data_IF_187428615756
#
_entry.id   IF_187428615756
#
_cell.length_a   1.000
_cell.length_b   1.000
_cell.length_c   1.000
_cell.angle_alpha   90.00
_cell.angle_beta   90.00
_cell.angle_gamma   90.00
#
_symmetry.space_group_name_H-M   'P 1'
#
loop_
_entity.id
_entity.type
_entity.pdbx_description
1 polymer ?
#
# COMPACT_ATOMS: atom_id res chain seq x y z
N UNK A 1 0.74 -5.68 -0.73
CA UNK A 1 -0.38 -7.13 -0.09
C UNK A 1 -1.25 -7.63 -0.47
N UNK A 2 -2.00 -6.86 -1.39
CA UNK A 2 -2.96 -7.38 -2.02
C UNK A 2 -2.40 -7.98 -3.38
N UNK A 3 -1.69 -7.34 -4.25
CA UNK A 3 -1.02 -7.74 -5.36
C UNK A 3 -0.63 -9.03 -4.93
N UNK A 4 -0.11 -9.42 -3.91
CA UNK A 4 0.69 -10.50 -3.87
C UNK A 4 -0.41 -12.13 -3.43
N UNK A 5 -1.45 -11.80 -3.21
CA UNK A 5 -2.62 -13.01 -3.13
C UNK A 5 -3.53 -12.74 -4.34
N UNK A 6 -3.49 -11.46 -5.17
CA UNK A 6 -3.99 -12.04 -6.41
C UNK A 6 -3.27 -12.60 -7.57
N UNK A 7 -1.63 -12.38 -7.65
CA UNK A 7 -0.74 -12.99 -7.79
C UNK A 7 -1.16 -15.13 -7.79
N UNK A 8 -1.00 -15.11 -6.05
CA UNK A 8 -1.13 -16.22 -6.01
C UNK A 8 -2.63 -16.95 -5.93
N UNK A 9 -3.63 -15.93 -6.03
CA UNK A 9 -5.10 -17.07 -6.72
C UNK A 9 -4.99 -17.11 -8.19
N UNK A 10 -3.89 -16.07 -9.12
CA UNK A 10 -4.51 -16.63 -10.21
C UNK A 10 -2.92 -17.71 -10.31
N UNK A 11 -2.31 -18.28 -9.77
CA UNK A 11 -0.86 -18.90 -10.02
C UNK A 11 -1.71 -20.38 -9.62
N UNK A 12 -1.99 -20.16 -8.44
CA UNK A 12 -3.26 -21.62 -8.16
C UNK A 12 -4.11 -22.03 -9.21
N UNK A 13 -4.74 -21.51 -9.89
CA UNK A 13 -5.50 -21.77 -11.35
C UNK A 13 -4.43 -22.76 -11.97
N UNK A 14 -3.14 -22.48 -12.22
CA UNK A 14 -2.59 -23.33 -12.86
C UNK A 14 -2.12 -24.59 -11.95
N UNK A 15 -1.92 -24.93 -10.87
CA UNK A 15 -1.53 -25.77 -10.28
C UNK A 15 -1.25 -25.31 -8.46
N UNK A 16 -0.07 -26.36 -8.01
CA UNK A 16 0.35 -25.98 -6.40
C UNK A 16 0.88 -24.74 -6.97
N UNK A 17 1.24 -24.03 -5.80
CA UNK A 17 2.89 -22.78 -5.77
C UNK A 17 3.20 -22.91 -4.33
N UNK A 18 4.30 -22.41 -3.62
CA UNK A 18 4.88 -22.12 -2.63
C UNK A 18 4.84 -20.53 -2.38
N UNK A 19 4.60 -19.91 -1.65
CA UNK A 19 3.80 -19.04 -0.56
C UNK A 19 5.72 -18.80 0.34
N UNK A 20 6.25 -18.14 -0.05
CA UNK A 20 7.61 -17.63 0.88
C UNK A 20 7.29 -16.55 1.43
N UNK A 21 7.29 -16.47 2.97
CA UNK A 21 6.81 -15.41 3.46
C UNK A 21 8.29 -14.53 4.61
N UNK A 22 8.32 -13.69 4.79
CA UNK A 22 9.38 -13.18 5.97
C UNK A 22 8.88 -13.50 6.96
N UNK A 23 9.49 -13.65 7.73
CA UNK A 23 8.83 -14.01 9.32
C UNK A 23 9.31 -13.20 10.41
N UNK A 24 10.62 -12.77 10.17
CA UNK A 24 11.68 -12.44 11.34
C UNK A 24 13.11 -11.56 10.47
N UNK A 25 13.52 -10.68 10.98
CA UNK A 25 14.38 -9.84 10.46
C UNK A 25 14.93 -8.93 11.43
N UNK A 26 16.37 -9.14 11.29
CA UNK A 26 17.16 -8.45 12.64
C UNK A 26 18.61 -7.67 11.82
N UNK A 27 18.99 -6.79 11.86
CA UNK A 27 19.91 -5.67 11.12
C UNK A 27 19.02 -5.03 9.79
N UNK A 28 20.01 -4.71 9.24
CA UNK A 28 19.57 -4.45 7.95
C UNK A 28 19.12 -5.54 6.80
N UNK A 29 17.81 -5.25 6.14
CA UNK A 29 17.02 -6.35 5.11
C UNK A 29 16.58 -5.76 4.65
N UNK A 30 16.48 -6.33 3.14
CA UNK A 30 16.03 -5.64 1.90
C UNK A 30 14.40 -5.64 2.17
N UNK A 31 13.90 -6.34 2.59
CA UNK A 31 12.71 -6.18 3.13
C UNK A 31 12.17 -6.56 4.38
N UNK A 32 10.84 -6.22 4.96
CA UNK A 32 10.01 -6.28 6.28
C UNK A 32 9.28 -7.65 6.21
N UNK A 33 9.39 -7.84 7.65
CA UNK A 33 8.19 -8.75 8.23
C UNK A 33 7.01 -8.69 6.88
N UNK A 34 6.43 -10.08 6.73
CA UNK A 34 5.60 -10.01 6.16
C UNK A 34 5.65 -10.05 4.25
N UNK A 35 6.54 -9.72 4.22
CA UNK A 35 7.27 -9.76 2.58
C UNK A 35 6.68 -10.77 1.92
N UNK A 36 6.86 -11.19 0.55
CA UNK A 36 5.62 -12.42 0.33
C UNK A 36 6.76 -12.91 -1.35
N UNK A 37 7.36 -13.90 -1.66
CA UNK A 37 7.10 -14.48 -2.71
C UNK A 37 6.63 -15.53 -3.08
N UNK A 38 6.04 -15.76 -4.74
CA UNK A 38 4.95 -16.60 -4.93
C UNK A 38 6.00 -17.15 -5.70
N UNK A 39 6.12 -18.21 -6.09
CA UNK A 39 7.11 -19.82 -6.58
C UNK A 39 5.81 -20.55 -7.43
N UNK A 40 5.50 -20.40 -8.76
CA UNK A 40 4.69 -21.43 -9.57
C UNK A 40 4.87 -23.01 -9.30
N UNK A 41 4.32 -23.78 -9.94
CA UNK A 41 4.61 -24.94 -10.39
C UNK A 41 5.83 -25.67 -11.19
N UNK A 42 6.16 -24.08 -12.50
CA UNK A 42 7.27 -24.40 -13.30
C UNK A 42 8.73 -23.82 -12.30
N UNK A 43 8.01 -23.22 -11.08
CA UNK A 43 9.53 -22.07 -10.38
C UNK A 43 9.74 -21.23 -10.76
N UNK A 44 8.66 -20.51 -11.75
CA UNK A 44 8.90 -19.39 -11.76
C UNK A 44 8.57 -18.39 -10.68
N UNK A 45 9.29 -17.31 -10.56
CA UNK A 45 9.08 -16.65 -9.41
C UNK A 45 8.08 -14.90 -9.37
N UNK A 46 7.03 -14.67 -8.50
CA UNK A 46 6.48 -13.61 -8.53
C UNK A 46 6.65 -12.91 -7.20
N UNK A 47 6.67 -11.74 -7.76
CA UNK A 47 7.03 -10.29 -6.18
C UNK A 47 8.55 -11.19 -5.93
N UNK A 48 9.39 -10.57 -4.77
CA UNK A 48 10.12 -10.32 -4.10
C UNK A 48 10.23 -10.16 -2.78
N UNK A 49 11.44 -11.11 -1.96
CA UNK A 49 11.80 -10.80 -0.54
C UNK A 49 13.58 -10.34 -0.56
N UNK A 50 13.55 -9.78 -1.45
CA UNK A 50 14.98 -8.86 -1.28
C UNK A 50 16.04 -9.14 -2.69
N UNK A 51 15.61 -9.63 -3.61
CA UNK A 51 16.86 -10.67 -4.65
C UNK A 51 17.83 -10.81 -4.00
N UNK A 52 18.84 -11.23 -4.91
CA UNK A 52 20.23 -11.84 -4.76
C UNK A 52 20.15 -13.34 -4.38
N UNK A 53 21.22 -13.36 -3.70
CA UNK A 53 21.71 -14.85 -3.33
C UNK A 53 20.67 -15.04 -1.98
N UNK A 54 20.39 -14.66 -1.55
CA UNK A 54 19.22 -15.08 0.02
C UNK A 54 17.36 -15.43 -0.80
N UNK A 55 17.24 -14.72 -1.47
CA UNK A 55 16.42 -14.89 -2.83
C UNK A 55 16.62 -16.08 -3.37
N UNK A 56 17.54 -16.37 -4.13
CA UNK A 56 18.12 -17.89 -4.68
C UNK A 56 18.15 -19.01 -4.11
N UNK A 57 18.80 -18.62 -2.88
CA UNK A 57 18.35 -19.79 -1.72
C UNK A 57 17.04 -20.21 -1.30
N UNK A 58 16.37 -19.27 -1.16
CA UNK A 58 14.63 -19.51 -1.45
C UNK A 58 14.06 -20.17 -2.37
N UNK A 59 14.59 -20.12 -3.42
CA UNK A 59 13.83 -20.48 -4.87
C UNK A 59 14.06 -21.92 -4.81
N UNK A 60 15.15 -22.05 -4.49
CA UNK A 60 16.07 -23.91 -4.24
C UNK A 60 15.22 -24.48 -3.49
N UNK A 61 15.23 -23.81 -2.40
CA UNK A 61 13.97 -24.40 -1.58
C UNK A 61 12.68 -24.61 -1.41
N UNK A 62 11.82 -23.83 -2.37
CA UNK A 62 10.58 -23.85 -2.34
C UNK A 62 10.72 -24.49 -3.84
N UNK A 63 11.45 -25.34 -4.67
CA UNK A 63 11.57 -26.11 -5.29
C UNK A 63 11.37 -27.99 -4.62
N UNK A 64 11.94 -27.91 -3.28
CA UNK A 64 11.78 -28.77 -2.56
C UNK A 64 10.59 -29.08 -2.48
N UNK A 65 9.94 -28.09 -1.39
CA UNK A 65 9.06 -27.67 -0.56
C UNK A 65 7.62 -28.15 -1.54
N UNK A 66 7.72 -27.75 -2.92
CA UNK A 66 6.75 -28.25 -4.48
C UNK A 66 6.18 -29.35 -4.40
N UNK A 67 7.58 -29.70 -4.51
CA UNK A 67 7.65 -31.82 -4.82
C UNK A 67 7.45 -32.44 -3.40
N UNK A 68 7.41 -32.03 -2.20
CA UNK A 68 7.47 -33.15 -0.79
C UNK A 68 6.42 -32.43 -0.01
N UNK A 69 5.71 -31.05 -0.20
CA UNK A 69 4.55 -30.77 0.56
C UNK A 69 5.18 -30.27 1.88
N UNK A 70 7.02 -30.53 2.66
CA UNK A 70 7.08 -30.14 3.42
C UNK A 70 7.32 -28.88 3.76
N UNK A 71 7.28 -28.11 4.40
CA UNK A 71 6.98 -26.91 5.20
C UNK A 71 8.18 -26.87 5.98
N UNK A 72 8.97 -25.69 5.70
CA UNK A 72 10.20 -25.22 6.39
C UNK A 72 10.61 -23.82 6.73
N UNK A 73 11.29 -23.33 7.56
CA UNK A 73 12.06 -22.26 7.42
C UNK A 73 13.53 -21.95 6.42
N UNK A 74 13.58 -21.29 5.82
CA UNK A 74 14.91 -20.90 5.19
C UNK A 74 15.47 -19.31 5.63
N UNK A 75 17.00 -20.02 6.58
CA UNK A 75 17.33 -18.68 7.71
C UNK A 75 18.64 -18.33 6.46
N UNK A 76 18.10 -17.08 6.10
CA UNK A 76 19.26 -15.87 5.24
C UNK A 76 19.88 -14.99 6.33
N UNK A 77 21.48 -15.43 5.89
CA UNK A 77 22.43 -14.42 6.73
C UNK A 77 22.85 -13.30 5.92
N UNK A 78 22.40 -12.42 5.73
CA UNK A 78 23.34 -11.18 4.82
C UNK A 78 24.50 -10.09 5.73
N UNK A 79 24.97 -10.88 6.34
CA UNK A 79 25.50 -10.26 7.03
C UNK A 79 26.78 -10.54 6.19
N UNK A 80 27.65 -11.24 4.94
CA UNK A 80 28.98 -11.33 4.56
C UNK A 80 29.77 -11.89 5.14
N UNK A 81 29.91 -12.91 5.38
CA UNK A 81 31.19 -13.91 5.87
C UNK A 81 32.23 -13.84 4.52
N UNK A 82 33.37 -13.40 5.44
CA UNK A 82 34.61 -12.98 4.66
C UNK A 82 35.06 -13.87 3.59
N UNK A 83 34.47 -14.97 3.32
CA UNK A 83 34.90 -16.60 2.62
C UNK A 83 33.98 -16.55 1.40
N UNK A 84 33.11 -15.58 0.74
CA UNK A 84 31.78 -16.27 0.33
C UNK A 84 32.16 -15.22 -0.85
N UNK A 85 32.04 -15.66 -2.67
CA UNK A 85 31.75 -14.90 -3.53
C UNK A 85 30.61 -14.21 -3.66
N UNK A 86 29.76 -13.84 -3.06
CA UNK A 86 28.55 -13.37 -2.70
C UNK A 86 28.45 -12.60 -1.69
N UNK A 87 28.86 -11.25 -1.80
CA UNK A 87 28.53 -10.30 -0.90
C UNK A 87 27.33 -10.14 -0.37
N UNK A 88 27.04 -10.73 0.87
CA UNK A 88 25.94 -10.42 1.49
C UNK A 88 25.68 -8.77 1.97
N UNK A 89 25.38 -7.76 1.36
CA UNK A 89 26.03 -6.33 1.31
C UNK A 89 24.96 -5.80 2.28
N UNK A 90 23.79 -6.35 2.70
CA UNK A 90 22.73 -5.42 3.56
C UNK A 90 22.84 -5.84 5.23
N UNK A 91 23.92 -6.28 5.37
CA UNK A 91 24.18 -6.69 6.72
C UNK A 91 23.62 -7.56 7.95
N UNK A 92 22.21 -7.69 7.62
CA UNK A 92 21.08 -8.51 8.75
C UNK A 92 21.04 -10.02 7.99
N UNK A 93 20.05 -10.53 9.17
CA UNK A 93 19.77 -11.51 9.03
C UNK A 93 17.91 -11.75 8.78
N UNK A 94 17.45 -12.20 7.71
CA UNK A 94 16.03 -12.57 7.98
C UNK A 94 15.52 -14.18 8.00
N UNK A 95 14.48 -14.56 8.66
CA UNK A 95 14.06 -15.79 8.37
C UNK A 95 12.62 -15.85 7.35
N UNK A 96 12.73 -17.24 6.70
CA UNK A 96 11.60 -17.03 5.45
C UNK A 96 10.48 -18.28 5.84
N UNK A 97 9.89 -18.55 5.79
CA UNK A 97 8.75 -19.80 6.00
C UNK A 97 8.33 -20.12 4.64
N UNK A 98 8.31 -21.28 4.29
CA UNK A 98 7.86 -21.93 2.88
C UNK A 98 7.10 -22.68 3.21
N UNK A 99 5.71 -22.41 2.28
CA UNK A 99 4.27 -23.50 2.22
C UNK A 99 4.16 -23.53 0.88
N UNK A 100 3.24 -24.97 0.57
CA UNK A 100 2.99 -25.52 -0.49
C UNK A 100 1.59 -25.10 -0.93
N UNK A 101 1.07 -23.88 -1.52
CA UNK A 101 -0.94 -23.80 -1.00
C UNK A 101 -1.37 -24.68 -2.41
N UNK A 102 -2.42 -25.35 -2.55
CA UNK A 102 -2.89 -25.86 -3.09
C UNK A 102 -4.61 -26.34 -2.71
N UNK A 103 -4.86 -27.11 -4.21
CA UNK A 103 -5.94 -27.44 -3.70
C UNK A 103 -7.39 -26.56 -3.31
N UNK A 104 -8.67 -26.43 -3.40
CA UNK A 104 -9.84 -25.77 -3.71
C UNK A 104 -10.42 -25.19 -1.89
N UNK A 105 -9.42 -25.54 -0.78
CA UNK A 105 -9.70 -24.54 0.18
C UNK A 105 -8.48 -23.79 0.37
N UNK A 106 -7.60 -23.89 -0.35
CA UNK A 106 -6.33 -22.96 -0.58
C UNK A 106 -6.81 -21.68 -1.83
N UNK A 107 -7.64 -22.30 -2.80
CA UNK A 107 -8.52 -21.13 -3.56
C UNK A 107 -9.37 -20.54 -2.50
N UNK A 108 -10.10 -20.99 -2.26
CA UNK A 108 -11.33 -20.27 -1.19
C UNK A 108 -10.76 -19.33 -0.28
N UNK A 109 -9.66 -19.54 0.64
CA UNK A 109 -9.17 -18.56 1.65
C UNK A 109 -8.30 -17.79 0.46
N UNK A 110 -7.55 -17.92 0.13
CA UNK A 110 -7.30 -16.91 -1.28
C UNK A 110 -8.15 -16.04 -1.66
N UNK A 111 -9.58 -16.15 -2.54
CA UNK A 111 -10.40 -15.45 -2.46
C UNK A 111 -11.22 -14.84 -1.65
N UNK A 112 -11.11 -15.06 -0.57
CA UNK A 112 -11.81 -14.58 0.80
C UNK A 112 -11.14 -13.39 1.38
N UNK A 113 -10.04 -13.57 1.51
CA UNK A 113 -8.99 -12.47 1.54
C UNK A 113 -9.28 -11.41 0.58
N UNK A 114 -9.18 -11.79 -0.93
CA UNK A 114 -9.26 -10.82 -1.82
C UNK A 114 -10.44 -10.10 -1.60
N UNK A 115 -11.91 -10.72 -1.40
CA UNK A 115 -13.00 -10.02 -1.61
C UNK A 115 -13.06 -8.97 -0.46
N UNK A 116 -12.62 -9.70 1.01
CA UNK A 116 -12.56 -8.80 1.35
C UNK A 116 -11.73 -7.59 2.05
N UNK A 117 -10.24 -7.83 1.30
CA UNK A 117 -9.68 -5.97 1.04
C UNK A 117 -9.95 -5.80 -0.17
N UNK A 118 -11.07 -5.64 -1.02
CA UNK A 118 -11.60 -5.20 -2.09
C UNK A 118 -13.28 -4.76 -1.89
N UNK A 119 -13.56 -5.19 -0.70
CA UNK A 119 -14.71 -4.67 0.15
C UNK A 119 -14.50 -3.41 0.83
N UNK A 120 -13.07 -3.48 1.70
CA UNK A 120 -12.27 -2.27 2.05
C UNK A 120 -12.26 -2.91 3.27
N UNK A 121 -12.50 -4.25 3.59
CA UNK A 121 -12.24 -5.11 5.25
C UNK A 121 -10.99 -5.59 5.31
N UNK A 122 -9.95 -5.54 6.38
CA UNK A 122 -9.39 -6.05 6.77
C UNK A 122 -9.34 -7.34 7.14
N UNK A 123 -8.37 -8.28 7.42
CA UNK A 123 -8.64 -9.69 7.68
C UNK A 123 -7.39 -9.42 8.33
N UNK A 124 -7.45 -10.69 9.47
CA UNK A 124 -6.22 -10.76 10.16
C UNK A 124 -6.45 -12.79 9.56
N UNK A 125 -4.73 -12.82 8.69
CA UNK A 125 -4.71 -14.29 8.89
C UNK A 125 -3.21 -14.48 9.65
N UNK A 126 -3.56 -16.28 9.78
CA UNK A 126 -2.99 -16.86 11.00
C UNK A 126 -2.10 -17.77 9.84
N UNK A 127 -0.94 -17.76 9.94
CA UNK A 127 -0.26 -18.93 9.22
C UNK A 127 0.47 -19.75 10.35
N UNK A 128 0.08 -20.93 10.82
CA UNK A 128 0.83 -21.65 11.50
C UNK A 128 2.29 -22.22 11.05
N UNK A 129 3.13 -22.50 11.75
CA UNK A 129 4.35 -23.21 11.73
C UNK A 129 4.23 -24.89 11.79
N UNK A 130 3.44 -25.16 12.00
CA UNK A 130 3.35 -26.59 12.00
C UNK A 130 2.92 -27.60 11.10
N UNK A 131 3.30 -28.73 10.58
CA UNK A 131 3.22 -29.07 9.13
C UNK A 131 1.74 -29.49 8.89
N UNK A 132 1.08 -29.72 9.36
CA UNK A 132 -0.10 -30.01 8.79
C UNK A 132 -0.87 -29.44 9.10
N UNK A 133 -1.07 -28.07 9.62
CA UNK A 133 -2.00 -26.96 9.46
C UNK A 133 -1.57 -26.15 8.72
N UNK A 134 -3.38 -25.78 7.52
CA UNK A 134 -2.66 -24.55 6.51
C UNK A 134 -2.82 -23.20 7.50
N UNK A 135 -2.92 -22.45 6.57
CA UNK A 135 -3.30 -20.91 7.11
C UNK A 135 -4.38 -20.61 7.17
N UNK A 136 -5.35 -19.58 7.85
CA UNK A 136 -6.80 -19.39 7.93
C UNK A 136 -6.97 -17.98 8.90
N UNK A 137 -8.30 -17.45 8.88
CA UNK A 137 -8.65 -16.33 9.13
C UNK A 137 -9.28 -16.34 10.49
N UNK A 138 -9.21 -15.40 11.01
CA UNK A 138 -9.44 -14.93 12.14
C UNK A 138 -10.33 -13.61 12.47
N UNK A 139 -10.69 -13.67 13.19
CA UNK A 139 -12.31 -12.58 13.65
C UNK A 139 -11.68 -11.13 14.85
N UNK A 140 -10.57 -11.74 15.72
CA UNK A 140 -9.65 -10.94 16.59
C UNK A 140 -8.40 -11.97 16.76
N UNK A 141 -7.40 -10.57 17.21
CA UNK A 141 -6.07 -11.48 17.08
C UNK A 141 -5.81 -12.10 18.66
N UNK A 142 -6.63 -11.69 19.56
CA UNK A 142 -6.55 -12.36 20.85
C UNK A 142 -6.30 -14.20 20.43
N UNK A 143 -5.42 -14.77 21.04
CA UNK A 143 -4.89 -16.43 21.25
C UNK A 143 -4.37 -16.62 20.32
N UNK A 144 -3.26 -16.63 19.44
CA UNK A 144 -2.44 -17.08 19.22
C UNK A 144 -0.60 -16.94 19.28
N UNK A 145 -0.27 -17.31 19.40
CA UNK A 145 1.18 -17.31 20.01
C UNK A 145 2.27 -17.40 18.74
N UNK A 146 2.91 -16.56 19.27
CA UNK A 146 3.64 -15.93 17.85
C UNK A 146 5.04 -16.92 17.78
N UNK A 147 4.99 -17.96 18.29
CA UNK A 147 6.24 -18.45 18.73
C UNK A 147 5.67 -19.55 17.57
N UNK A 148 4.69 -20.32 17.50
CA UNK A 148 4.13 -21.06 16.69
C UNK A 148 2.96 -21.23 15.21
N UNK A 149 3.31 -19.37 14.78
CA UNK A 149 2.19 -18.72 13.71
C UNK A 149 2.71 -17.56 13.42
N UNK A 150 2.48 -16.76 12.38
CA UNK A 150 2.68 -15.74 11.64
C UNK A 150 0.88 -14.91 11.80
N UNK A 151 0.94 -13.65 12.63
CA UNK A 151 -0.32 -13.79 12.70
C UNK A 151 -0.13 -11.76 11.63
N UNK A 152 -1.08 -11.86 10.69
CA UNK A 152 -0.85 -10.37 10.22
C UNK A 152 -2.22 -10.27 9.61
N UNK A 153 -2.46 -8.76 9.99
CA UNK A 153 -3.70 -7.68 9.84
C UNK A 153 -3.13 -7.55 8.24
N UNK A 154 -3.72 -8.13 7.57
CA UNK A 154 -4.31 -7.67 5.68
C UNK A 154 -5.06 -6.52 6.28
N UNK A 155 -4.30 -5.58 5.50
CA UNK A 155 -5.68 -4.15 5.24
C UNK A 155 -5.88 -4.25 4.05
N UNK A 156 -6.97 -3.23 3.71
CA UNK A 156 -7.59 -3.51 2.37
C UNK A 156 -6.36 -1.70 1.74
N UNK A 157 -6.34 -1.69 0.72
CA UNK A 157 -5.17 -0.80 0.26
C UNK A 157 -6.09 0.69 0.21
N UNK A 158 -5.17 1.60 0.63
CA UNK A 158 -5.50 2.76 1.13
C UNK A 158 -5.98 3.74 -0.24
N UNK A 159 -7.50 3.94 -0.19
CA UNK A 159 -8.04 4.71 -1.45
C UNK A 159 -7.45 6.42 -1.72
N UNK A 160 -6.87 6.92 -2.99
CA UNK A 160 -6.76 8.15 -2.85
C UNK A 160 -7.70 8.88 -3.93
N UNK A 161 -8.85 9.75 -3.48
CA UNK A 161 -9.93 10.27 -4.06
C UNK A 161 -9.32 11.31 -4.17
N UNK A 162 -9.28 11.57 -6.01
CA UNK A 162 -8.21 12.85 -6.48
C UNK A 162 -9.47 13.94 -6.59
N UNK A 163 -9.52 14.85 -6.31
CA UNK A 163 -10.70 15.87 -6.83
C UNK A 163 -10.18 16.87 -7.07
N UNK A 164 -10.39 16.79 -9.09
CA UNK A 164 -10.24 17.35 -10.09
C UNK A 164 -9.58 16.44 -10.87
N UNK A 165 -9.95 16.68 -11.94
CA UNK A 165 -9.64 15.28 -12.69
C UNK A 165 -8.25 16.20 -14.39
N UNK A 166 -8.03 17.38 -14.15
CA UNK A 166 -7.19 17.78 -14.96
C UNK A 166 -5.95 17.17 -15.06
N UNK A 167 -5.05 17.79 -15.73
CA UNK A 167 -3.64 17.06 -16.40
C UNK A 167 -2.48 16.70 -14.75
N UNK A 168 -2.08 17.24 -13.24
CA UNK A 168 -2.03 16.74 -12.28
C UNK A 168 -2.63 15.62 -11.74
N UNK A 169 -4.11 15.70 -12.05
CA UNK A 169 -4.51 14.45 -11.91
C UNK A 169 -4.67 13.53 -12.21
N UNK A 170 -4.20 13.23 -13.49
CA UNK A 170 -3.70 12.38 -14.63
C UNK A 170 -2.40 11.75 -14.24
N UNK A 171 -1.83 12.57 -14.05
CA UNK A 171 -0.24 11.95 -13.45
C UNK A 171 -0.02 11.47 -11.98
N UNK A 172 -0.93 11.98 -10.74
CA UNK A 172 -0.72 11.86 -9.68
C UNK A 172 -1.38 10.41 -9.57
N UNK A 173 -2.46 10.38 -10.39
CA UNK A 173 -3.57 8.80 -10.78
C UNK A 173 -2.50 7.37 -11.01
N UNK A 174 -1.59 8.20 -12.22
CA UNK A 174 -0.36 7.44 -12.57
C UNK A 174 0.39 6.45 -11.75
N UNK A 175 1.10 7.64 -10.81
CA UNK A 175 1.90 7.23 -9.55
C UNK A 175 1.53 6.94 -8.81
N UNK A 176 0.24 7.28 -7.69
CA UNK A 176 -0.43 6.70 -6.63
C UNK A 176 -0.93 5.45 -6.92
N UNK A 177 -1.06 4.64 -8.05
CA UNK A 177 -1.39 3.65 -8.60
C UNK A 177 -0.06 2.52 -7.94
N UNK A 178 0.75 2.94 -8.89
CA UNK A 178 1.47 2.44 -8.45
C UNK A 178 2.63 2.52 -7.22
N UNK A 179 2.51 3.35 -6.55
CA UNK A 179 2.89 3.04 -4.97
C UNK A 179 1.35 2.44 -4.32
N UNK A 180 0.91 2.02 -4.79
CA UNK A 180 -0.44 0.92 -4.42
C UNK A 180 -1.43 1.43 -3.80
N UNK A 181 -1.85 2.91 -4.30
CA UNK A 181 -3.85 3.34 -3.53
C UNK A 181 -4.34 2.96 -4.59
N UNK A 182 -5.47 2.59 -4.12
CA UNK A 182 -6.60 2.59 -5.39
C UNK A 182 -7.40 4.16 -5.80
N UNK A 183 -7.70 3.87 -6.34
CA UNK A 183 -7.77 5.24 -7.57
C UNK A 183 -9.25 5.59 -7.33
N UNK A 184 -9.69 6.79 -7.20
CA UNK A 184 -11.10 6.84 -7.25
C UNK A 184 -10.83 8.95 -7.12
N UNK A 185 -11.85 9.19 -8.76
CA UNK A 185 -11.75 10.36 -9.41
C UNK A 185 -12.39 10.95 -9.19
N UNK A 186 -12.73 12.45 -8.70
CA UNK A 186 -13.90 13.46 -9.07
C UNK A 186 -13.66 14.42 -10.20
N UNK A 187 -14.25 14.79 -11.29
CA UNK A 187 -14.60 15.73 -11.22
C UNK A 187 -16.12 16.14 -12.19
N UNK A 188 -16.65 17.10 -11.96
CA UNK A 188 -17.99 17.64 -12.54
C UNK A 188 -18.18 17.57 -13.98
N UNK A 189 -16.56 17.70 -14.52
CA UNK A 189 -16.64 17.13 -16.42
C UNK A 189 -16.66 16.19 -16.45
N UNK A 190 -17.43 15.36 -17.33
CA UNK A 190 -17.33 13.79 -17.53
C UNK A 190 -16.21 13.75 -18.80
N UNK A 191 -16.04 14.47 -19.92
CA UNK A 191 -15.22 14.65 -20.67
C UNK A 191 -13.32 15.15 -19.68
N UNK A 192 -13.67 15.50 -18.42
CA UNK A 192 -11.70 14.71 -17.91
C UNK A 192 -12.15 13.76 -16.85
N UNK A 193 -13.27 13.64 -15.95
CA UNK A 193 -13.61 12.36 -15.66
C UNK A 193 -13.76 11.18 -16.16
N UNK A 194 -12.72 10.61 -17.31
CA UNK A 194 -13.60 9.37 -17.82
C UNK A 194 -12.43 8.43 -18.18
N UNK A 195 -12.69 7.20 -18.50
CA UNK A 195 -11.48 5.89 -18.46
C UNK A 195 -10.43 6.06 -19.67
N UNK A 196 -10.34 6.99 -20.33
CA UNK A 196 -9.79 7.13 -21.53
C UNK A 196 -8.31 7.95 -20.57
N UNK A 197 -8.88 8.64 -19.73
CA UNK A 197 -8.20 9.36 -19.01
C UNK A 197 -7.29 8.90 -17.21
N UNK A 198 -8.18 7.84 -17.01
CA UNK A 198 -7.87 7.37 -15.80
C UNK A 198 -8.28 5.71 -15.89
N UNK A 199 -7.33 4.92 -16.52
CA UNK A 199 -7.85 3.49 -16.84
C UNK A 199 -7.23 3.12 -15.92
N UNK A 200 -6.38 3.22 -14.53
CA UNK A 200 -6.76 2.54 -13.04
C UNK A 200 -7.02 3.06 -12.35
N UNK A 201 -8.20 4.24 -12.79
CA UNK A 201 -9.11 4.57 -11.80
C UNK A 201 -10.48 2.83 -11.17
N UNK A 202 -10.42 2.67 -10.05
CA UNK A 202 -11.46 1.65 -9.58
C UNK A 202 -12.73 2.24 -9.71
N UNK A 203 -12.67 3.58 -9.57
CA UNK A 203 -13.96 4.50 -9.57
C UNK A 203 -13.64 5.66 -10.17
N UNK A 204 -14.98 5.96 -11.20
CA UNK A 204 -14.57 7.59 -11.78
C UNK A 204 -16.25 8.38 -11.51
N UNK A 205 -16.19 9.29 -11.00
CA UNK A 205 -17.27 10.17 -10.12
C UNK A 205 -16.91 11.65 -10.91
N UNK A 206 -17.95 11.53 -12.62
CA UNK A 206 -18.42 12.49 -13.06
C UNK A 206 -19.62 13.36 -12.62
N UNK A 207 -19.30 13.85 -11.50
CA UNK A 207 -20.16 13.99 -10.52
C UNK A 207 -20.19 15.55 -9.64
N UNK A 208 -20.84 15.99 -9.05
CA UNK A 208 -20.57 17.14 -8.15
C UNK A 208 -19.87 16.31 -7.19
N UNK A 209 -19.32 17.22 -6.43
CA UNK A 209 -18.02 17.12 -5.54
C UNK A 209 -18.51 16.52 -4.11
N UNK A 210 -19.61 17.14 -3.54
CA UNK A 210 -20.49 16.59 -2.16
C UNK A 210 -21.16 15.39 -2.68
N UNK A 211 -21.72 14.54 -3.64
CA UNK A 211 -22.11 13.34 -4.12
C UNK A 211 -21.42 12.55 -4.06
N UNK A 212 -20.11 12.72 -5.01
CA UNK A 212 -18.63 11.85 -4.74
C UNK A 212 -18.17 11.68 -3.30
N UNK A 213 -18.61 12.75 -2.42
CA UNK A 213 -17.67 12.67 -1.11
C UNK A 213 -18.38 11.58 -0.49
N UNK A 214 -20.04 11.96 -0.45
CA UNK A 214 -21.42 11.32 -0.15
C UNK A 214 -21.16 9.55 -0.29
N UNK A 215 -20.71 9.57 -1.46
CA UNK A 215 -20.63 7.87 -1.91
C UNK A 215 -19.66 7.28 -1.10
N UNK A 216 -18.49 7.69 -0.78
CA UNK A 216 -17.03 7.84 0.25
C UNK A 216 -17.16 7.79 1.70
N UNK A 217 -18.31 8.22 2.38
CA UNK A 217 -18.40 8.55 3.65
C UNK A 217 -18.10 7.98 4.51
N UNK A 218 -18.23 6.55 4.61
CA UNK A 218 -17.98 5.09 5.47
C UNK A 218 -16.65 4.49 4.85
N UNK A 219 -16.07 5.07 4.23
CA UNK A 219 -14.40 4.50 3.66
C UNK A 219 -13.60 4.63 4.62
N UNK A 220 -12.91 3.76 5.25
CA UNK A 220 -11.98 3.60 6.16
C UNK A 220 -10.82 3.36 5.37
N UNK A 221 -9.71 4.51 5.63
CA UNK A 221 -8.36 4.66 4.90
C UNK A 221 -8.50 5.56 3.95
N UNK A 222 -9.38 6.65 4.10
CA UNK A 222 -9.43 7.23 2.30
C UNK A 222 -8.48 8.92 2.64
N UNK A 223 -7.84 9.12 1.71
CA UNK A 223 -6.97 10.15 1.83
C UNK A 223 -7.49 10.92 -0.22
N UNK A 224 -7.32 11.82 0.56
CA UNK A 224 -7.88 13.20 -0.12
C UNK A 224 -6.65 13.69 -0.87
N UNK A 225 -6.74 14.53 -2.60
CA UNK A 225 -6.04 15.19 -3.26
C UNK A 225 -6.83 15.79 -3.72
N UNK A 226 -6.71 17.35 -3.12
CA UNK A 226 -7.48 18.39 -3.97
C UNK A 226 -6.67 19.03 -5.26
N UNK A 227 -6.78 18.69 -6.10
CA UNK A 227 -5.95 19.02 -7.76
C UNK A 227 -6.97 19.76 -8.32
N UNK A 228 -7.86 21.15 -7.79
CA UNK A 228 -8.83 21.72 -8.13
C UNK A 228 -8.95 22.66 -9.30
N UNK A 229 -9.84 23.00 -9.99
CA UNK A 229 -9.24 24.66 -10.51
C UNK A 229 -9.13 25.71 -9.86
N UNK A 230 -9.90 26.26 -8.81
CA UNK A 230 -9.96 26.83 -8.27
C UNK A 230 -10.26 27.02 -6.55
N UNK A 231 -10.24 28.36 -6.53
CA UNK A 231 -10.75 28.26 -4.96
C UNK A 231 -12.09 28.14 -4.52
N UNK A 232 -13.04 27.69 -5.28
CA UNK A 232 -14.41 27.48 -5.03
C UNK A 232 -14.14 25.85 -4.68
N UNK A 233 -14.25 25.85 -5.98
CA UNK A 233 -14.03 23.86 -5.85
C UNK A 233 -12.91 23.13 -4.47
N UNK A 234 -11.96 23.84 -4.13
CA UNK A 234 -11.13 23.77 -2.85
C UNK A 234 -12.18 23.83 -1.48
N UNK A 235 -12.36 25.12 -1.89
CA UNK A 235 -13.08 25.19 -0.37
C UNK A 235 -14.89 24.36 0.08
N UNK A 236 -15.31 23.71 -1.14
CA UNK A 236 -16.38 23.24 -1.48
C UNK A 236 -16.40 21.15 -0.92
N UNK A 237 -14.95 20.98 -1.49
CA UNK A 237 -14.49 19.99 -1.41
C UNK A 237 -14.07 19.59 0.04
N UNK A 238 -13.39 20.77 0.58
CA UNK A 238 -12.50 20.77 1.83
C UNK A 238 -13.84 20.83 2.71
N UNK A 239 -14.55 21.71 2.82
CA UNK A 239 -15.93 21.41 3.63
C UNK A 239 -16.50 19.73 3.69
N UNK A 240 -16.92 19.71 2.78
CA UNK A 240 -17.16 18.39 2.91
C UNK A 240 -16.62 17.50 3.64
N UNK A 241 -14.89 16.93 3.08
CA UNK A 241 -14.25 16.27 3.74
C UNK A 241 -13.77 16.26 4.94
N UNK A 242 -14.12 17.20 5.49
CA UNK A 242 -14.14 17.73 7.46
C UNK A 242 -14.86 17.62 8.01
N UNK A 243 -16.56 17.44 7.43
CA UNK A 243 -17.62 17.06 7.65
C UNK A 243 -17.81 15.57 7.83
N UNK A 244 -17.17 14.75 6.98
CA UNK A 244 -17.10 13.51 6.94
C UNK A 244 -17.14 12.26 8.13
N UNK A 245 -18.33 11.95 8.75
CA UNK A 245 -18.04 10.98 9.96
C UNK A 245 -16.65 9.81 10.01
N UNK A 246 -16.64 9.63 9.22
CA UNK A 246 -14.85 8.76 9.32
C UNK A 246 -13.88 9.87 8.96
N UNK A 247 -12.80 10.40 9.46
CA UNK A 247 -12.18 11.47 9.08
C UNK A 247 -11.15 10.85 8.13
N UNK A 248 -10.86 11.55 7.00
CA UNK A 248 -9.96 10.87 5.96
C UNK A 248 -8.10 10.91 6.99
N UNK A 249 -7.64 9.71 5.93
CA UNK A 249 -6.08 9.89 7.01
C UNK A 249 -5.30 11.29 6.77
N UNK A 250 -5.49 11.68 5.80
CA UNK A 250 -5.12 12.71 4.49
C UNK A 250 -5.75 13.61 4.08
N UNK A 251 -5.81 14.95 3.78
CA UNK A 251 -6.20 15.82 2.91
C UNK A 251 -5.12 16.60 2.67
N UNK A 252 -4.64 16.47 1.48
CA UNK A 252 -4.07 17.60 0.83
C UNK A 252 -4.66 18.63 -0.56
N UNK A 253 -4.12 19.89 -0.69
CA UNK A 253 -4.68 20.85 -1.25
C UNK A 253 -3.37 21.54 -2.05
N UNK A 254 -3.46 21.43 -3.33
CA UNK A 254 -2.55 22.12 -4.29
C UNK A 254 -3.14 23.95 -4.46
N UNK A 255 -1.99 24.26 -4.49
CA UNK A 255 -2.00 25.84 -4.87
C UNK A 255 -1.16 26.54 -4.09
N UNK A 256 -0.90 27.77 -4.50
CA UNK A 256 0.13 28.76 -4.12
C UNK A 256 -0.19 29.28 -2.55
N UNK A 257 0.48 29.76 -1.83
CA UNK A 257 0.26 29.94 -0.19
C UNK A 257 -0.59 31.08 -0.19
N UNK A 258 -0.59 31.88 -1.37
CA UNK A 258 -1.57 32.80 -0.82
C UNK A 258 -3.24 32.70 -1.35
N UNK A 259 -2.98 31.33 -2.06
CA UNK A 259 -4.10 30.25 -2.55
C UNK A 259 -4.76 29.54 -1.26
N UNK A 260 -4.26 28.68 -0.57
CA UNK A 260 -4.23 27.66 0.53
C UNK A 260 -4.65 28.86 2.09
N UNK A 261 -4.20 29.80 2.21
CA UNK A 261 -4.34 31.15 2.93
C UNK A 261 -5.76 31.58 2.69
N UNK A 262 -6.46 32.06 1.45
CA UNK A 262 -7.88 32.37 1.42
C UNK A 262 -8.25 31.09 1.78
N UNK A 263 -8.28 30.33 1.50
CA UNK A 263 -9.03 28.62 1.23
C UNK A 263 -9.42 28.92 2.79
N UNK A 264 -8.32 28.39 3.62
CA UNK A 264 -8.19 28.19 4.61
C UNK A 264 -8.97 29.33 5.65
N UNK A 265 -8.67 30.18 5.35
CA UNK A 265 -9.40 31.81 6.28
C UNK A 265 -11.15 31.11 5.84
N UNK A 266 -11.90 31.51 4.69
CA UNK A 266 -12.71 30.84 4.68
C UNK A 266 -13.25 29.58 5.63
N UNK A 267 -12.56 28.56 5.40
CA UNK A 267 -13.04 27.50 5.75
C UNK A 267 -12.91 27.65 8.13
N UNK A 268 -12.38 28.59 8.16
CA UNK A 268 -12.52 28.73 10.06
C UNK A 268 -13.50 29.49 9.94
N UNK A 269 -14.31 30.31 9.00
CA UNK A 269 -15.17 31.03 9.12
C UNK A 269 -16.48 30.53 9.56
N UNK A 270 -16.57 29.12 8.78
CA UNK A 270 -17.75 27.94 8.80
C UNK A 270 -17.44 27.09 10.21
N UNK A 271 -16.87 27.81 11.09
CA UNK A 271 -16.52 26.96 12.87
C UNK A 271 -15.74 25.99 12.75
N UNK A 272 -14.45 25.64 12.13
CA UNK A 272 -13.63 24.63 11.42
C UNK A 272 -12.76 25.24 12.52
N UNK A 273 -11.77 24.38 13.46
CA UNK A 273 -11.20 24.81 14.49
C UNK A 273 -9.40 25.01 13.58
N UNK A 274 -8.73 25.63 14.23
CA UNK A 274 -7.36 25.84 13.83
C UNK A 274 -6.54 24.75 14.06
N UNK A 275 -6.77 23.36 15.09
CA UNK A 275 -6.24 22.43 15.22
C UNK A 275 -6.82 21.61 14.00
N UNK A 276 -7.83 21.65 13.65
CA UNK A 276 -8.53 20.43 12.35
C UNK A 276 -7.41 21.27 10.84
N UNK A 277 -7.83 22.57 11.09
CA UNK A 277 -6.86 22.90 9.80
C UNK A 277 -5.62 22.59 9.48
N UNK A 278 -4.56 22.77 11.12
CA UNK A 278 -3.43 22.14 11.56
C UNK A 278 -2.94 21.04 10.81
N UNK A 279 -3.95 19.88 10.40
CA UNK A 279 -4.14 18.51 9.93
C UNK A 279 -3.98 18.32 8.44
N UNK A 280 -4.65 19.65 7.71
CA UNK A 280 -4.20 19.74 6.29
C UNK A 280 -3.24 20.19 5.49
N UNK A 281 -2.41 19.67 4.66
CA UNK A 281 -1.59 19.70 3.71
C UNK A 281 -1.27 20.20 2.65
N UNK A 282 -1.25 21.94 2.69
CA UNK A 282 -1.70 22.80 1.84
C UNK A 282 -0.19 23.87 2.14
N UNK A 283 0.71 24.09 0.68
CA UNK A 283 0.45 23.06 -0.27
C UNK A 283 0.81 21.92 -0.41
N UNK A 284 -0.01 21.52 -0.90
CA UNK A 284 0.53 19.46 -1.42
C UNK A 284 1.63 19.01 -1.79
N UNK A 285 2.52 18.03 -1.02
CA UNK A 285 3.37 17.56 -1.72
C UNK A 285 4.28 18.06 -0.83
N UNK A 286 6.09 16.99 -0.74
CA UNK A 286 7.10 17.21 -0.07
C UNK A 286 7.61 18.57 -0.56
N UNK A 287 8.30 19.27 -0.53
CA UNK A 287 9.21 20.47 -1.43
C UNK A 287 10.30 19.50 -1.80
N UNK A 288 10.26 18.94 -3.11
CA UNK A 288 11.53 18.75 -4.02
C UNK A 288 11.48 19.43 -4.94
N UNK A 289 11.33 20.60 -5.00
CA UNK A 289 11.26 21.66 -6.01
C UNK A 289 10.30 21.16 -7.21
N UNK A 290 9.76 20.34 -7.28
CA UNK A 290 9.07 19.97 -8.38
C UNK A 290 8.23 20.93 -8.91
N UNK A 291 8.08 20.93 -10.83
CA UNK A 291 7.33 21.91 -11.30
C UNK A 291 6.65 21.32 -12.04
N UNK A 292 7.29 20.51 -13.00
CA UNK A 292 5.81 19.66 -13.94
C UNK A 292 4.90 18.99 -13.40
N UNK A 293 3.43 18.58 -13.74
CA UNK A 293 2.78 17.63 -13.48
C UNK A 293 3.09 16.33 -12.95
N UNK A 294 4.08 16.08 -13.95
CA UNK A 294 4.71 14.36 -12.97
C UNK A 294 5.29 15.07 -12.31
N UNK A 295 6.44 15.80 -11.95
CA UNK A 295 7.13 16.06 -10.84
C UNK A 295 6.32 16.43 -9.27
N UNK A 296 5.48 17.21 -9.65
CA UNK A 296 4.48 16.89 -9.01
C UNK A 296 3.39 16.10 -8.33
N UNK A 297 2.94 15.49 -9.32
CA UNK A 297 2.66 13.90 -8.80
C UNK A 297 3.13 12.93 -8.30
N UNK A 298 4.71 12.92 -8.16
CA UNK A 298 5.40 12.41 -7.29
C UNK A 298 5.93 12.98 -5.73
N UNK A 299 5.91 14.67 -6.28
CA UNK A 299 6.00 14.79 -4.75
C UNK A 299 4.57 14.75 -3.87
N UNK A 300 3.88 14.80 -4.15
CA UNK A 300 2.53 14.54 -3.88
C UNK A 300 2.44 12.85 -3.19
N UNK A 301 2.71 11.97 -4.24
CA UNK A 301 2.94 10.93 -3.88
C UNK A 301 3.76 9.95 -2.88
N UNK A 302 5.06 10.73 -2.74
CA UNK A 302 5.97 10.91 -1.60
C UNK A 302 5.30 11.26 -0.50
N UNK A 303 4.65 12.44 -0.01
CA UNK A 303 3.61 12.82 1.19
C UNK A 303 2.76 11.48 1.87
N UNK A 304 1.97 11.08 0.55
CA UNK A 304 0.81 10.02 1.03
C UNK A 304 1.67 9.22 1.44
N UNK A 305 2.69 8.66 1.20
CA UNK A 305 4.04 6.91 1.33
C UNK A 305 4.40 7.79 2.93
N UNK A 306 4.59 9.16 2.88
CA UNK A 306 5.13 9.63 4.25
C UNK A 306 4.17 9.23 5.20
N UNK A 307 3.02 10.13 5.14
CA UNK A 307 2.01 10.01 6.00
C UNK A 307 1.12 8.60 5.82
N UNK A 308 1.27 7.61 5.15
CA UNK A 308 1.17 6.21 5.39
C UNK A 308 1.82 5.52 6.08
N UNK A 309 2.94 5.80 5.93
CA UNK A 309 4.27 5.00 6.75
C UNK A 309 4.94 5.59 8.06
N UNK A 310 4.55 6.95 8.31
CA UNK A 310 4.52 7.46 9.68
C UNK A 310 6.44 8.05 9.16
N UNK A 311 6.76 8.78 8.04
CA UNK A 311 7.95 9.01 7.64
C UNK A 311 8.18 10.11 8.23
N UNK A 312 9.87 11.07 7.50
CA UNK A 312 9.70 12.66 7.73
C UNK A 312 10.12 13.14 6.95
N UNK A 313 10.05 12.79 5.56
CA UNK A 313 10.53 13.20 4.44
C UNK A 313 12.05 13.51 4.61
N UNK A 314 12.24 13.47 5.51
CA UNK A 314 14.28 14.01 5.44
C UNK A 314 14.84 13.26 4.55
N UNK A 315 15.96 13.80 4.31
CA UNK A 315 16.68 12.88 3.43
C UNK A 315 17.62 11.44 4.41
N UNK A 316 17.51 10.55 3.90
CA UNK A 316 18.46 9.25 4.69
C UNK A 316 19.52 9.50 4.94
N UNK A 317 20.65 10.06 3.82
CA UNK A 317 22.01 10.17 3.57
C UNK A 317 22.24 11.01 4.71
N UNK A 318 21.13 12.17 5.41
CA UNK A 318 21.66 13.44 6.03
C UNK A 318 21.82 12.98 7.22
N UNK A 319 20.35 11.76 7.55
CA UNK A 319 20.42 11.13 8.69
C UNK A 319 21.36 10.29 9.75
N UNK A 320 22.37 9.91 8.35
CA UNK A 320 23.43 8.95 8.40
C UNK A 320 24.66 9.78 9.54
N UNK A 321 24.44 10.99 8.82
CA UNK A 321 25.91 11.78 8.67
C UNK A 321 25.32 12.47 10.24
N UNK A 322 24.64 12.63 10.41
CA UNK A 322 24.28 13.46 11.75
C UNK A 322 24.24 12.82 13.62
N UNK A 323 24.63 11.43 12.77
CA UNK A 323 24.60 9.76 13.61
C UNK A 323 26.24 10.10 13.92
#
# INVERSE_FOLDING_TARGET
MVNCFQQLAQTLEGGPAVLATVTAVKGSVPREVGARLVVDANGQAFNTIGGGAGEAKVLHQAQEVLKTGEKQFVDIDLSGAPQRQTQGVCGGHMRVWLERWQGETAKLLVHSILRSLQNGQSVILVTPFEQDKAPYLIEDVAQVDPAIALVETLQPPPTLLIVGAGHVGIQLAKVAHLAGFQIAVQDDRPEWANADHYPQASQILAEPVDQAIASLTHHPNLYAALVTRGYTYDFEALQHLLQRPVPCRYIGMIGSEKRVRQVYGAIAQTGISKETLATIYGPIGLDIGALTPEEIAVSITAELIMVRRGGTGRSLSKRLRQK
#
